data_IF_374997647080
#
_entry.id   IF_374997647080
#
_cell.length_a   1.000
_cell.length_b   1.000
_cell.length_c   1.000
_cell.angle_alpha   90.00
_cell.angle_beta   90.00
_cell.angle_gamma   90.00
#
_symmetry.space_group_name_H-M   'P 1'
#
loop_
_entity.id
_entity.type
_entity.pdbx_description
1 polymer ?
#
# COMPACT_ATOMS: atom_id res chain seq x y z
N UNK A 1 36.04 -15.40 50.48
CA UNK A 1 35.27 -16.00 49.43
C UNK A 1 33.91 -15.19 49.11
N UNK A 2 34.26 -14.23 48.17
CA UNK A 2 33.33 -13.47 47.69
C UNK A 2 33.21 -14.10 46.21
N UNK A 3 32.08 -13.95 45.78
CA UNK A 3 31.22 -14.81 44.59
C UNK A 3 31.77 -13.88 43.05
N UNK A 4 32.04 -14.57 42.21
CA UNK A 4 31.89 -13.75 40.93
C UNK A 4 30.85 -14.09 40.56
N UNK A 5 29.78 -12.72 39.55
CA UNK A 5 28.73 -12.89 39.02
C UNK A 5 29.16 -12.25 38.28
N UNK A 6 28.71 -12.63 36.98
CA UNK A 6 28.24 -12.48 35.66
C UNK A 6 28.41 -11.01 34.88
N UNK A 7 29.67 -11.62 33.84
CA UNK A 7 29.86 -11.10 32.72
C UNK A 7 28.86 -11.55 31.72
N UNK A 8 27.73 -11.14 31.32
CA UNK A 8 26.73 -11.22 30.22
C UNK A 8 25.87 -10.46 29.89
N UNK A 9 26.52 -9.53 29.60
CA UNK A 9 26.21 -8.48 28.83
C UNK A 9 25.83 -8.59 27.36
N UNK A 10 24.46 -8.85 27.22
CA UNK A 10 23.45 -9.67 25.80
C UNK A 10 23.77 -7.93 25.24
N UNK A 11 24.36 -8.69 23.72
CA UNK A 11 24.04 -8.18 22.32
C UNK A 11 22.73 -7.91 22.23
N UNK A 12 21.88 -6.91 22.95
CA UNK A 12 20.72 -6.90 22.13
C UNK A 12 20.63 -6.14 20.69
N UNK A 13 21.36 -6.74 19.72
CA UNK A 13 21.32 -6.39 18.38
C UNK A 13 19.59 -5.67 18.29
N UNK A 14 19.48 -4.15 18.15
CA UNK A 14 17.73 -3.56 18.28
C UNK A 14 17.94 -3.95 16.68
N UNK A 15 17.54 -4.81 16.39
CA UNK A 15 16.56 -4.81 14.74
C UNK A 15 16.05 -3.73 14.74
N UNK A 16 16.24 -2.82 14.34
CA UNK A 16 15.46 -1.53 13.63
C UNK A 16 14.20 -2.24 12.47
N UNK A 17 12.99 -2.42 13.30
CA UNK A 17 12.34 -2.58 12.28
C UNK A 17 11.91 -1.31 10.87
N UNK A 18 12.92 -2.42 9.53
CA UNK A 18 13.16 -1.21 8.07
C UNK A 18 11.65 -0.96 8.20
N UNK A 19 11.28 0.28 8.46
CA UNK A 19 9.71 0.79 7.78
C UNK A 19 9.66 -0.22 6.84
N UNK A 20 8.56 -0.72 6.75
CA UNK A 20 7.57 -1.28 6.15
C UNK A 20 7.11 -0.53 4.70
N UNK A 21 7.92 0.42 3.89
CA UNK A 21 7.01 1.56 3.05
C UNK A 21 6.16 0.87 2.56
N UNK A 22 4.98 1.03 3.03
CA UNK A 22 3.69 0.53 2.82
C UNK A 22 2.92 1.79 1.68
N UNK A 23 1.67 1.44 1.43
CA UNK A 23 0.91 2.37 0.38
C UNK A 23 1.14 3.89 1.27
N UNK A 24 0.97 4.97 0.30
CA UNK A 24 0.92 6.41 1.11
C UNK A 24 -0.71 6.59 2.39
N UNK A 25 -0.28 7.38 3.26
CA UNK A 25 -1.42 7.44 3.79
C UNK A 25 -2.51 8.47 3.80
N UNK A 26 -2.19 8.52 2.67
CA UNK A 26 -3.23 9.81 2.08
C UNK A 26 -2.97 10.28 0.67
N UNK A 27 -4.24 10.74 0.04
CA UNK A 27 -4.02 10.67 -1.72
C UNK A 27 -3.27 12.10 -1.81
N UNK A 28 -2.94 12.72 -0.76
CA UNK A 28 -2.10 14.14 -0.58
C UNK A 28 -0.31 13.75 -0.87
N UNK A 29 -0.11 12.54 -0.12
CA UNK A 29 1.03 12.18 -0.09
C UNK A 29 1.31 10.78 -1.43
N UNK A 30 0.81 10.58 -1.64
CA UNK A 30 0.64 9.74 -3.15
C UNK A 30 0.89 10.66 -4.53
N UNK A 31 -0.10 11.94 -4.47
CA UNK A 31 0.20 12.61 -5.79
C UNK A 31 1.70 13.51 -5.46
N UNK A 32 1.91 13.90 -3.98
CA UNK A 32 3.10 14.51 -3.84
C UNK A 32 4.17 13.80 -4.26
N UNK A 33 4.45 12.00 -4.36
CA UNK A 33 5.30 11.21 -4.65
C UNK A 33 5.58 10.50 -6.22
N UNK A 34 4.05 10.69 -6.31
CA UNK A 34 4.09 10.55 -8.08
C UNK A 34 4.83 11.86 -8.71
N UNK A 35 4.39 12.91 -8.01
CA UNK A 35 5.02 14.04 -8.70
C UNK A 35 6.64 14.19 -8.39
N UNK A 36 7.48 13.95 -7.10
CA UNK A 36 8.47 13.37 -7.28
C UNK A 36 9.01 12.41 -7.95
N UNK A 37 8.57 11.18 -8.29
CA UNK A 37 9.04 10.60 -9.29
C UNK A 37 9.06 10.92 -10.81
N UNK A 38 7.81 11.24 -11.28
CA UNK A 38 8.02 12.14 -12.63
C UNK A 38 8.52 13.37 -13.18
N UNK A 39 9.54 13.81 -11.78
CA UNK A 39 10.56 14.82 -11.79
C UNK A 39 11.40 14.07 -11.83
N UNK A 40 11.95 13.27 -10.79
CA UNK A 40 12.95 12.76 -10.44
C UNK A 40 13.47 11.57 -12.51
N UNK A 41 12.48 11.06 -12.45
CA UNK A 41 12.67 10.21 -14.19
C UNK A 41 11.95 10.60 -15.49
N UNK A 42 12.10 12.43 -15.20
CA UNK A 42 12.34 13.24 -16.50
C UNK A 42 10.72 12.68 -17.23
N UNK A 43 9.90 12.05 -16.34
CA UNK A 43 8.91 11.32 -17.82
C UNK A 43 8.13 12.23 -18.70
N UNK A 44 7.96 11.99 -19.49
CA UNK A 44 7.10 12.81 -20.58
C UNK A 44 5.57 13.43 -20.59
N UNK A 45 5.36 14.48 -20.21
CA UNK A 45 4.09 15.08 -19.74
C UNK A 45 2.88 13.96 -19.86
N UNK A 46 2.83 13.27 -21.82
CA UNK A 46 1.81 12.54 -21.71
C UNK A 46 2.04 11.19 -20.83
N UNK A 47 3.05 11.00 -20.15
CA UNK A 47 2.73 9.57 -19.64
C UNK A 47 2.61 10.13 -18.44
N UNK A 48 2.52 10.91 -17.60
CA UNK A 48 1.96 11.69 -16.19
C UNK A 48 0.65 11.75 -16.37
N UNK A 49 0.42 12.36 -17.26
CA UNK A 49 -1.33 12.71 -17.69
C UNK A 49 -2.27 11.25 -17.90
N UNK A 50 -1.10 10.67 -18.43
CA UNK A 50 -2.15 8.62 -18.94
C UNK A 50 -1.84 8.24 -17.15
N UNK A 51 -1.71 8.86 -16.45
CA UNK A 51 -1.14 8.14 -14.88
C UNK A 51 -0.47 6.84 -14.82
N UNK A 52 0.46 7.17 -15.76
CA UNK A 52 1.39 5.93 -15.83
C UNK A 52 3.22 6.36 -16.29
N UNK A 53 3.44 5.91 -14.53
CA UNK A 53 5.17 6.30 -14.13
C UNK A 53 5.62 5.12 -14.44
N UNK A 54 5.60 4.38 -15.57
CA UNK A 54 6.55 3.19 -16.18
C UNK A 54 7.57 3.85 -16.97
N UNK A 55 8.78 3.26 -16.68
CA UNK A 55 9.42 2.66 -15.95
C UNK A 55 10.20 2.71 -14.84
N UNK A 56 9.98 3.30 -13.45
CA UNK A 56 10.18 4.10 -12.22
C UNK A 56 10.53 2.78 -11.37
N UNK A 57 11.57 3.14 -10.91
CA UNK A 57 11.84 1.78 -9.58
C UNK A 57 11.49 2.87 -8.34
N UNK A 58 10.89 2.25 -7.83
CA UNK A 58 10.48 2.63 -6.16
C UNK A 58 10.19 1.36 -4.82
N UNK A 59 10.92 1.70 -4.20
CA UNK A 59 10.27 0.44 -3.06
C UNK A 59 9.47 0.85 -2.27
N UNK A 60 8.72 -0.29 -2.21
CA UNK A 60 7.33 -0.46 -1.35
C UNK A 60 7.08 -2.24 -0.59
N UNK A 61 6.41 -2.02 0.01
CA UNK A 61 6.79 -3.71 0.91
C UNK A 61 8.06 -3.99 1.47
N UNK A 62 9.19 -3.37 1.18
CA UNK A 62 10.70 -3.75 1.19
C UNK A 62 11.15 -4.54 -0.42
N UNK A 63 10.27 -4.33 -1.49
CA UNK A 63 10.48 -4.87 -2.65
C UNK A 63 10.84 -3.63 -3.54
N UNK A 64 10.74 -4.00 -4.56
CA UNK A 64 11.49 -2.71 -5.81
C UNK A 64 9.84 -3.17 -6.79
N UNK A 65 9.12 -1.95 -6.90
CA UNK A 65 7.86 -2.16 -8.18
C UNK A 65 8.83 -1.63 -9.31
N UNK A 66 8.20 -2.12 -10.36
CA UNK A 66 8.99 -1.36 -11.66
C UNK A 66 7.66 -0.83 -12.61
N UNK A 67 6.39 -0.46 -11.95
CA UNK A 67 6.12 0.04 -12.74
C UNK A 67 4.85 0.96 -11.49
N UNK A 68 4.75 2.18 -11.74
CA UNK A 68 3.48 2.74 -10.93
C UNK A 68 2.45 3.14 -11.85
N UNK A 69 1.42 3.17 -11.34
CA UNK A 69 0.33 3.86 -11.83
C UNK A 69 -0.88 4.52 -11.08
N UNK A 70 -1.82 5.89 -11.69
CA UNK A 70 -2.52 6.01 -10.58
C UNK A 70 -4.18 6.17 -11.96
N UNK A 71 -4.56 5.78 -11.33
CA UNK A 71 -6.11 5.32 -11.79
C UNK A 71 -7.38 6.36 -10.44
N UNK A 72 -7.39 7.52 -11.71
CA UNK A 72 -9.07 8.45 -11.15
C UNK A 72 -9.99 7.41 -11.40
N UNK A 73 -10.74 7.11 -11.02
CA UNK A 73 -12.10 6.34 -11.72
C UNK A 73 -12.88 7.55 -12.10
N UNK A 74 -13.54 7.26 -12.94
CA UNK A 74 -14.68 8.39 -13.57
C UNK A 74 -15.61 7.24 -13.07
N UNK A 75 -16.98 8.01 -12.98
CA UNK A 75 -18.23 8.03 -12.03
C UNK A 75 -18.07 6.24 -11.52
N UNK A 76 -18.38 5.93 -10.57
CA UNK A 76 -19.53 4.89 -9.66
C UNK A 76 -19.27 3.35 -9.77
N UNK A 77 -18.70 2.97 -8.42
CA UNK A 77 -19.41 2.03 -7.99
C UNK A 77 -20.77 2.58 -7.45
N UNK A 78 -21.96 2.13 -7.89
CA UNK A 78 -23.19 2.99 -7.00
C UNK A 78 -23.29 3.87 -6.92
N UNK A 79 -23.28 4.89 -7.73
CA UNK A 79 -23.86 6.56 -7.74
C UNK A 79 -23.07 7.71 -6.79
N UNK A 80 -21.58 7.11 -6.05
CA UNK A 80 -20.59 8.25 -5.20
C UNK A 80 -19.67 8.20 -6.48
N UNK A 81 -18.96 9.45 -6.78
CA UNK A 81 -17.63 9.92 -6.98
C UNK A 81 -16.47 9.68 -6.46
N UNK A 82 -15.97 8.69 -7.02
CA UNK A 82 -14.29 8.54 -7.10
C UNK A 82 -13.32 7.87 -5.67
N UNK A 83 -13.03 6.84 -6.22
CA UNK A 83 -11.78 6.38 -5.46
C UNK A 83 -10.58 6.49 -6.71
N UNK A 84 -9.46 7.23 -5.58
CA UNK A 84 -8.09 7.48 -6.07
C UNK A 84 -7.28 5.73 -5.93
N UNK A 85 -6.88 5.51 -6.91
CA UNK A 85 -6.06 4.20 -6.55
C UNK A 85 -4.60 4.54 -7.32
N UNK A 86 -3.51 4.00 -6.47
CA UNK A 86 -2.16 3.78 -6.80
C UNK A 86 -1.89 2.42 -7.25
N UNK A 87 -1.35 2.16 -7.84
CA UNK A 87 -1.16 0.51 -8.18
C UNK A 87 0.77 0.44 -8.82
N UNK A 88 1.16 -0.48 -7.94
CA UNK A 88 2.50 -0.54 -7.86
C UNK A 88 2.33 -2.33 -8.61
N UNK A 89 3.30 -2.43 -9.60
CA UNK A 89 3.92 -3.58 -9.75
C UNK A 89 4.71 -4.22 -9.95
N UNK A 90 4.99 -5.27 -8.90
CA UNK A 90 6.18 -5.45 -8.46
C UNK A 90 6.34 -7.35 -9.39
N UNK A 91 7.48 -7.52 -9.65
CA UNK A 91 8.42 -8.18 -9.99
C UNK A 91 7.73 -9.18 -9.07
N UNK A 92 7.37 -10.99 -9.28
CA UNK A 92 7.48 -11.95 -8.06
C UNK A 92 6.32 -12.81 -8.17
N UNK A 93 6.32 -13.40 -7.30
CA UNK A 93 4.63 -14.41 -6.92
C UNK A 93 4.04 -13.75 -6.28
N UNK A 94 3.01 -14.18 -6.15
CA UNK A 94 1.61 -13.62 -5.03
C UNK A 94 2.55 -14.17 -3.16
N UNK A 95 2.69 -15.38 -3.81
CA UNK A 95 3.16 -16.34 -2.96
C UNK A 95 4.45 -15.22 -1.63
N UNK A 96 5.34 -15.13 -2.81
CA UNK A 96 6.58 -14.32 -2.30
C UNK A 96 6.12 -13.09 -1.32
N UNK A 97 4.93 -12.23 -1.71
CA UNK A 97 4.75 -10.93 -1.50
C UNK A 97 3.68 -10.65 0.00
N UNK A 98 3.16 -12.10 -0.38
CA UNK A 98 1.62 -11.97 0.41
C UNK A 98 2.25 -11.91 2.16
N UNK A 99 3.59 -12.46 2.40
CA UNK A 99 3.49 -11.76 3.99
C UNK A 99 4.30 -10.85 4.36
N UNK A 100 4.73 -9.99 3.31
CA UNK A 100 5.42 -8.72 3.49
C UNK A 100 3.89 -7.87 3.65
N UNK A 101 2.63 -8.05 2.86
CA UNK A 101 1.99 -7.15 2.72
C UNK A 101 0.89 -7.95 3.97
N UNK A 102 1.13 -8.83 4.77
CA UNK A 102 0.46 -9.28 6.02
C UNK A 102 1.50 -8.58 7.16
N UNK A 103 2.22 -8.30 7.40
CA UNK A 103 3.44 -7.34 8.16
C UNK A 103 3.13 -6.14 7.72
N UNK A 104 3.24 -5.52 7.00
CA UNK A 104 2.81 -4.09 6.74
C UNK A 104 1.53 -3.46 6.95
N UNK A 105 0.05 -4.83 6.74
CA UNK A 105 -1.24 -4.27 7.18
C UNK A 105 -1.35 -5.41 7.86
N UNK A 106 -1.07 -5.20 9.52
CA UNK A 106 -2.31 -6.29 10.12
C UNK A 106 -3.13 -6.06 10.71
N UNK A 107 -4.44 -7.21 10.75
CA UNK A 107 -5.29 -6.85 11.56
C UNK A 107 -5.41 -6.14 12.61
N UNK A 108 -6.39 -5.25 13.32
CA UNK A 108 -6.96 -4.58 13.90
C UNK A 108 -8.11 -4.50 15.06
N UNK A 109 -8.66 -3.66 15.74
CA UNK A 109 -10.14 -3.44 16.00
C UNK A 109 -11.00 -2.84 14.48
N UNK A 110 -10.46 -1.64 13.69
CA UNK A 110 -11.27 -1.23 13.21
C UNK A 110 -10.84 -2.01 11.72
N UNK A 111 -9.84 -2.13 10.95
CA UNK A 111 -9.15 -2.80 9.91
C UNK A 111 -9.15 -4.32 9.62
N UNK A 112 -9.13 -5.35 9.01
CA UNK A 112 -8.66 -6.21 9.02
C UNK A 112 -8.59 -7.12 7.47
N UNK A 113 -6.73 -7.61 7.31
CA UNK A 113 -7.28 -8.22 6.31
C UNK A 113 -7.02 -9.79 6.31
N UNK A 114 -7.69 -9.92 5.20
CA UNK A 114 -7.99 -11.24 4.45
C UNK A 114 -7.37 -11.74 3.48
N UNK A 115 -6.91 -12.75 3.21
CA UNK A 115 -5.63 -13.30 2.47
C UNK A 115 -6.41 -14.85 1.44
N UNK A 116 -6.27 -15.07 0.56
CA UNK A 116 -6.73 -15.98 -0.07
C UNK A 116 -5.35 -16.33 -0.71
N UNK A 117 -5.29 -17.65 -1.42
CA UNK A 117 -4.39 -18.01 -2.43
C UNK A 117 -3.92 -16.74 -3.58
N UNK A 118 -4.17 -15.85 -3.88
CA UNK A 118 -4.33 -15.30 -4.96
C UNK A 118 -4.22 -13.56 -4.67
N UNK A 119 -5.16 -13.61 -3.50
CA UNK A 119 -5.45 -11.73 -3.14
C UNK A 119 -5.14 -11.80 -1.85
N UNK A 120 -4.48 -10.58 -1.37
CA UNK A 120 -4.94 -10.23 0.19
C UNK A 120 -5.53 -8.60 0.10
N UNK A 121 -6.38 -8.78 1.11
CA UNK A 121 -7.22 -7.27 1.39
C UNK A 121 -6.89 -6.87 2.54
N UNK A 122 -6.48 -5.42 2.50
CA UNK A 122 -6.93 -4.81 4.20
C UNK A 122 -7.87 -3.56 3.89
N UNK A 123 -9.03 -4.08 4.62
CA UNK A 123 -10.07 -3.24 4.66
C UNK A 123 -10.98 -2.85 6.05
N UNK A 124 -12.11 -2.26 6.13
CA UNK A 124 -12.84 -2.28 7.44
C UNK A 124 -13.26 -3.47 7.55
N UNK A 125 -12.58 -3.41 9.39
CA UNK A 125 -13.33 -5.05 9.69
C UNK A 125 -14.90 -5.43 9.45
N UNK A 126 -15.73 -4.47 10.17
CA UNK A 126 -17.15 -4.45 10.31
C UNK A 126 -17.39 -3.32 8.75
N UNK A 127 -18.26 -4.50 8.13
CA UNK A 127 -18.65 -3.95 7.02
C UNK A 127 -19.96 -2.54 7.11
N UNK A 128 -20.88 -2.73 8.17
CA UNK A 128 -21.35 -2.29 9.07
C UNK A 128 -20.92 -0.13 9.02
N UNK A 129 -19.53 -0.18 8.61
CA UNK A 129 -19.15 0.92 9.02
C UNK A 129 -18.85 1.46 8.05
N UNK A 130 -19.13 1.07 7.06
CA UNK A 130 -19.56 1.76 5.51
C UNK A 130 -20.47 2.75 5.38
N UNK A 131 -21.44 2.81 6.28
CA UNK A 131 -22.24 3.91 6.61
C UNK A 131 -21.77 5.18 6.47
N UNK A 132 -22.86 6.49 5.43
CA UNK A 132 -22.14 7.35 5.61
C UNK A 132 -22.21 8.00 6.99
N UNK A 133 -20.99 8.29 7.77
CA UNK A 133 -21.34 9.28 8.83
C UNK A 133 -20.15 8.23 9.57
N UNK A 134 -20.37 6.93 10.38
CA UNK A 134 -19.29 6.28 10.60
C UNK A 134 -18.02 6.10 9.81
N UNK A 135 -18.30 5.67 8.57
CA UNK A 135 -17.33 6.17 7.94
C UNK A 135 -16.64 7.22 7.40
N UNK A 136 -17.19 8.25 7.92
CA UNK A 136 -16.42 9.41 7.86
C UNK A 136 -15.29 9.73 8.90
N UNK A 137 -15.68 9.24 10.07
CA UNK A 137 -15.26 9.05 11.33
C UNK A 137 -14.22 8.27 11.40
N UNK A 138 -13.81 6.98 10.80
CA UNK A 138 -12.85 5.90 10.91
C UNK A 138 -11.89 6.33 9.30
N UNK A 139 -12.58 6.74 8.53
CA UNK A 139 -11.46 6.83 7.20
C UNK A 139 -11.97 8.13 6.53
N UNK A 140 -11.18 9.83 6.79
CA UNK A 140 -11.20 10.79 6.25
C UNK A 140 -11.10 10.77 4.95
N UNK A 141 -11.28 11.76 4.44
CA UNK A 141 -11.42 11.79 2.87
C UNK A 141 -10.12 11.84 2.79
N UNK A 142 -10.06 11.59 1.47
CA UNK A 142 -8.72 11.56 0.67
C UNK A 142 -7.74 10.36 1.69
N UNK A 143 -7.91 9.78 3.16
CA UNK A 143 -7.33 8.76 3.34
C UNK A 143 -6.93 7.23 2.83
N UNK A 144 -5.86 6.37 3.25
CA UNK A 144 -6.56 5.26 2.37
C UNK A 144 -7.38 4.55 3.20
N UNK A 145 -7.80 3.65 2.01
CA UNK A 145 -8.96 2.94 2.72
C UNK A 145 -9.07 1.39 2.49
N UNK A 146 -8.61 0.87 1.22
CA UNK A 146 -8.12 -0.19 0.90
C UNK A 146 -7.16 -0.57 0.43
N UNK A 147 -6.48 -1.51 0.67
CA UNK A 147 -5.39 -2.32 0.48
C UNK A 147 -5.34 -3.14 -0.36
N UNK A 148 -5.09 -3.75 -1.29
CA UNK A 148 -5.18 -4.89 -2.49
C UNK A 148 -3.61 -5.62 -2.43
N UNK A 149 -3.58 -6.59 -2.72
CA UNK A 149 -2.47 -7.26 -3.27
C UNK A 149 -2.86 -8.43 -3.84
N UNK A 150 -2.37 -8.98 -5.52
CA UNK A 150 -2.84 -9.48 -5.90
C UNK A 150 -2.36 -9.66 -7.10
N UNK A 151 -2.13 -11.19 -7.93
CA UNK A 151 -1.51 -11.68 -9.03
C UNK A 151 -2.03 -10.64 -10.41
N UNK A 152 -0.98 -10.39 -10.77
CA UNK A 152 -1.51 -9.71 -12.62
C UNK A 152 -1.49 -10.72 -13.13
N UNK A 153 -3.13 -10.97 -13.94
CA UNK A 153 -3.35 -11.63 -14.66
C UNK A 153 -3.22 -11.69 -15.77
N UNK A 154 -2.80 -10.34 -16.18
CA UNK A 154 -2.36 -10.17 -17.66
C UNK A 154 -0.61 -9.78 -17.63
N UNK A 155 0.20 -10.28 -16.72
CA UNK A 155 1.71 -10.05 -16.81
C UNK A 155 1.75 -11.19 -15.66
N UNK A 156 2.08 -12.52 -16.51
CA UNK A 156 2.96 -13.94 -14.84
C UNK A 156 3.84 -13.50 -14.78
N UNK A 157 4.22 -13.62 -13.60
CA UNK A 157 5.54 -13.23 -12.53
C UNK A 157 5.14 -11.87 -12.07
N UNK A 158 4.24 -11.09 -12.25
CA UNK A 158 4.29 -10.07 -11.08
C UNK A 158 3.02 -9.66 -10.32
N UNK A 159 3.09 -9.14 -9.19
CA UNK A 159 1.71 -8.63 -8.29
C UNK A 159 1.54 -7.62 -8.25
N UNK A 160 0.51 -7.30 -8.25
CA UNK A 160 -0.28 -5.22 -7.78
C UNK A 160 -0.28 -5.56 -6.90
N UNK A 161 0.58 -4.42 -6.26
CA UNK A 161 0.03 -3.34 -4.83
C UNK A 161 -1.10 -2.50 -5.35
N UNK A 162 -2.42 -2.55 -5.01
CA UNK A 162 -3.30 -1.31 -5.09
C UNK A 162 -3.53 -0.80 -3.92
N UNK A 163 -3.33 0.79 -3.97
CA UNK A 163 -3.63 1.36 -2.92
C UNK A 163 -4.78 2.77 -3.02
N UNK A 164 -6.11 1.85 -2.57
CA UNK A 164 -7.33 2.92 -2.81
C UNK A 164 -7.33 3.90 -1.62
N UNK A 165 -7.74 5.01 -2.05
CA UNK A 165 -7.91 6.04 -1.02
C UNK A 165 -9.37 6.65 -1.32
N UNK A 166 -9.68 7.44 -0.15
CA UNK A 166 -11.20 8.05 -0.25
C UNK A 166 -11.32 8.84 -0.79
N UNK A 167 -12.85 9.19 -1.84
CA UNK A 167 -12.97 10.54 -2.60
C UNK A 167 -12.58 11.64 -1.74
N UNK A 168 -12.16 12.63 -2.22
CA UNK A 168 -11.71 13.93 -1.90
C UNK A 168 -12.84 14.38 -2.68
N UNK A 169 -13.79 15.28 -1.90
CA UNK A 169 -14.79 16.59 -2.79
C UNK A 169 -14.31 17.54 -3.39
#
# INVERSE_FOLDING_TARGET
MLHAVSHALAMMLTMQPVAVTACPATTAEAKSRLAELATAHKLAPEAVTAGKYGPVSVSVLGVKATRVSAETSGDAFGGVPYLAAVDFSIPGTFADISALFLAAYPTTALFKSNCTQTMCTYTLANPADRQVGRFDAIVPRGALHVVSLYSDHRAPGKVVLSCMYRAQR
#
